data_IF_531024986733
#
_entry.id   IF_531024986733
#
_cell.length_a   1.000
_cell.length_b   1.000
_cell.length_c   1.000
_cell.angle_alpha   90.00
_cell.angle_beta   90.00
_cell.angle_gamma   90.00
#
_symmetry.space_group_name_H-M   'P 1'
#
loop_
_entity.id
_entity.type
_entity.pdbx_description
1 polymer ?
#
# COMPACT_ATOMS: atom_id res chain seq x y z
N UNK A 1 11.05 -11.04 -3.24
CA UNK A 1 9.47 -10.13 -3.14
C UNK A 1 9.66 -8.76 -4.43
N UNK A 2 8.68 -9.09 -5.37
CA UNK A 2 8.43 -8.17 -6.94
C UNK A 2 8.31 -6.62 -6.32
N UNK A 3 7.11 -6.63 -5.38
CA UNK A 3 6.39 -5.06 -5.34
C UNK A 3 6.05 -4.86 -3.74
N UNK A 4 6.65 -3.86 -3.54
CA UNK A 4 6.16 -3.37 -2.15
C UNK A 4 5.13 -2.16 -2.63
N UNK A 5 4.02 -2.56 -1.80
CA UNK A 5 2.98 -1.18 -2.06
C UNK A 5 2.79 -0.42 -0.46
N UNK A 6 2.82 1.29 -0.64
CA UNK A 6 3.18 1.91 0.44
C UNK A 6 1.56 2.66 0.50
N UNK A 7 0.73 2.86 1.55
CA UNK A 7 -0.28 4.05 1.35
C UNK A 7 -0.44 4.32 2.64
N UNK A 8 -0.13 5.73 2.70
CA UNK A 8 -0.26 6.77 4.04
C UNK A 8 -1.69 6.86 4.04
N UNK A 9 -2.60 6.90 5.12
CA UNK A 9 -3.82 6.81 4.96
C UNK A 9 -4.01 7.48 6.59
N UNK A 10 -5.29 8.11 6.45
CA UNK A 10 -5.75 8.82 7.38
C UNK A 10 -7.53 8.87 7.84
N UNK A 11 -8.31 8.25 8.22
CA UNK A 11 -9.74 8.24 8.17
C UNK A 11 -10.38 7.71 6.87
N UNK A 12 -10.16 6.32 6.77
CA UNK A 12 -10.05 5.81 5.24
C UNK A 12 -10.43 4.39 5.62
N UNK A 13 -11.35 4.54 6.82
CA UNK A 13 -12.38 2.68 7.11
C UNK A 13 -13.02 2.10 6.13
N UNK A 14 -13.78 3.08 5.35
CA UNK A 14 -14.68 2.27 4.18
C UNK A 14 -13.94 1.99 3.08
N UNK A 15 -12.64 2.62 2.84
CA UNK A 15 -12.30 2.38 1.46
C UNK A 15 -11.01 1.56 1.54
N UNK A 16 -10.63 1.49 2.85
CA UNK A 16 -9.43 0.01 2.91
C UNK A 16 -9.70 -1.46 2.53
N UNK A 17 -10.95 -2.00 2.78
CA UNK A 17 -11.29 -3.39 2.42
C UNK A 17 -11.52 -3.17 0.76
N UNK A 18 -11.77 -1.98 0.07
CA UNK A 18 -12.03 -2.28 -1.31
C UNK A 18 -10.64 -2.58 -2.14
N UNK A 19 -9.36 -1.57 -1.40
CA UNK A 19 -8.73 -1.17 -1.90
C UNK A 19 -7.47 -2.39 -1.84
N UNK A 20 -7.91 -3.29 -0.57
CA UNK A 20 -6.82 -4.40 -0.54
C UNK A 20 -7.33 -5.47 -1.44
N UNK A 21 -8.47 -5.88 -1.46
CA UNK A 21 -9.12 -6.57 -2.63
C UNK A 21 -9.07 -6.32 -3.81
N UNK A 22 -8.78 -5.34 -3.91
CA UNK A 22 -8.19 -5.10 -5.55
C UNK A 22 -7.21 -4.89 -6.10
N UNK A 23 -5.91 -4.51 -5.14
CA UNK A 23 -5.04 -5.04 -5.07
C UNK A 23 -4.35 -6.33 -5.37
N UNK A 24 -5.16 -7.43 -4.18
CA UNK A 24 -5.08 -9.12 -3.95
C UNK A 24 -5.40 -9.57 -5.61
N UNK A 25 -6.67 -8.75 -5.81
CA UNK A 25 -6.69 -9.89 -7.35
C UNK A 25 -6.31 -9.26 -8.71
N UNK A 26 -5.39 -7.71 -8.47
CA UNK A 26 -4.46 -7.76 -9.63
C UNK A 26 -2.98 -8.33 -9.42
N UNK A 27 -2.54 -8.43 -8.09
CA UNK A 27 -1.72 -9.09 -7.97
C UNK A 27 -1.56 -10.54 -8.21
N UNK A 28 -3.15 -11.28 -7.71
CA UNK A 28 -2.75 -12.48 -7.85
C UNK A 28 -2.97 -13.10 -9.91
N UNK A 29 -3.37 -12.33 -10.35
CA UNK A 29 -4.10 -12.23 -11.83
C UNK A 29 -2.65 -12.25 -12.89
N UNK A 30 -1.36 -11.50 -11.88
CA UNK A 30 -0.38 -11.24 -12.67
C UNK A 30 0.98 -12.00 -12.41
N UNK A 31 0.38 -12.86 -11.15
CA UNK A 31 1.54 -13.34 -10.34
C UNK A 31 3.01 -13.04 -9.48
N UNK A 32 2.08 -11.94 -9.27
CA UNK A 32 3.28 -11.70 -8.24
C UNK A 32 3.34 -11.18 -6.53
N UNK A 33 4.93 -11.60 -6.35
CA UNK A 33 4.97 -11.89 -5.06
C UNK A 33 4.81 -10.67 -4.50
N UNK A 34 3.76 -9.53 -3.47
CA UNK A 34 4.00 -8.72 -2.66
C UNK A 34 3.57 -8.37 -1.55
N UNK A 35 3.95 -7.34 -1.10
CA UNK A 35 3.55 -6.77 0.36
C UNK A 35 2.24 -5.19 0.21
N UNK A 36 2.08 -5.01 1.17
CA UNK A 36 1.24 -3.88 1.43
C UNK A 36 1.78 -3.48 2.53
N UNK A 37 1.71 -2.46 2.56
CA UNK A 37 2.24 -1.40 4.05
C UNK A 37 1.14 -0.48 4.30
N UNK A 38 0.28 -0.72 5.17
CA UNK A 38 -0.64 0.59 4.90
C UNK A 38 -0.08 1.25 6.21
N UNK A 39 -0.07 2.57 6.09
CA UNK A 39 0.88 3.97 7.38
C UNK A 39 -0.60 4.34 7.98
N UNK A 40 -1.29 4.04 8.72
CA UNK A 40 -1.88 5.30 9.53
C UNK A 40 -1.93 6.39 10.15
N UNK A 41 -1.84 7.11 9.58
CA UNK A 41 -1.40 8.48 10.01
C UNK A 41 -2.19 9.05 11.06
N UNK A 42 -2.45 8.18 12.01
CA UNK A 42 -3.03 9.08 13.42
C UNK A 42 -4.77 8.75 13.22
N UNK A 43 -5.28 7.88 12.76
CA UNK A 43 -6.97 7.94 12.16
C UNK A 43 -7.71 8.07 13.07
N UNK A 44 -8.79 8.79 13.34
CA UNK A 44 -9.72 9.06 14.20
C UNK A 44 -10.94 8.11 14.39
N UNK A 45 -10.81 7.55 12.95
CA UNK A 45 -12.09 6.39 12.72
C UNK A 45 -11.64 4.99 13.28
N UNK A 46 -12.07 4.22 12.55
CA UNK A 46 -11.94 2.53 12.90
C UNK A 46 -10.38 2.56 11.31
N UNK A 47 -10.33 3.02 10.94
CA UNK A 47 -9.57 2.51 9.99
C UNK A 47 -8.13 1.19 10.92
N UNK A 48 -7.88 1.90 11.74
CA UNK A 48 -6.78 0.85 12.64
C UNK A 48 -7.39 -0.75 12.45
N UNK A 49 -8.85 -0.74 13.42
CA UNK A 49 -9.40 -1.70 13.05
C UNK A 49 -9.64 -2.87 11.70
N UNK A 50 -9.73 -1.78 10.94
CA UNK A 50 -9.84 -2.61 9.67
C UNK A 50 -8.55 -3.19 9.27
N UNK A 51 -7.25 -2.24 9.64
CA UNK A 51 -6.24 -2.74 9.33
C UNK A 51 -5.52 -3.70 9.59
N UNK A 52 -6.02 -4.08 11.07
CA UNK A 52 -5.84 -5.16 11.80
C UNK A 52 -6.26 -6.50 11.12
N UNK A 53 -7.88 -6.72 10.67
CA UNK A 53 -8.79 -7.65 10.35
C UNK A 53 -8.25 -7.99 8.83
N UNK A 54 -7.92 -6.94 8.29
CA UNK A 54 -6.93 -7.19 6.83
C UNK A 54 -6.05 -8.07 6.78
N UNK A 55 -4.95 -7.56 8.11
CA UNK A 55 -3.59 -7.86 8.11
C UNK A 55 -4.00 -9.73 8.86
N UNK A 56 -5.19 -9.84 9.52
CA UNK A 56 -4.93 -11.45 9.53
C UNK A 56 -5.25 -12.36 8.14
N UNK A 57 -6.39 -12.03 7.41
CA UNK A 57 -6.90 -12.56 6.67
C UNK A 57 -5.77 -12.45 5.10
N UNK A 58 -4.75 -11.53 5.21
CA UNK A 58 -3.91 -11.74 4.09
C UNK A 58 -2.52 -11.39 4.80
N UNK A 59 -1.60 -12.43 4.73
CA UNK A 59 -0.20 -12.27 5.62
C UNK A 59 0.47 -11.20 4.92
N UNK A 60 0.19 -10.54 3.56
CA UNK A 60 0.93 -9.91 2.99
C UNK A 60 0.46 -7.97 2.70
N UNK A 61 -0.75 -8.20 3.88
CA UNK A 61 -0.90 -6.61 4.38
C UNK A 61 0.19 -6.65 5.63
N UNK A 62 0.67 -5.28 5.93
CA UNK A 62 0.97 -5.20 7.16
C UNK A 62 0.44 -3.61 7.65
N UNK A 63 0.65 -3.75 8.80
CA UNK A 63 0.10 -2.14 9.20
C UNK A 63 1.18 -1.86 10.20
N UNK A 64 1.60 -0.68 9.81
CA UNK A 64 1.96 0.75 10.60
C UNK A 64 1.43 1.88 11.70
N UNK A 65 1.06 2.09 13.04
CA UNK A 65 0.07 3.03 13.49
C UNK A 65 0.69 4.04 14.22
N UNK A 66 0.59 5.05 13.87
CA UNK A 66 1.17 6.69 14.64
C UNK A 66 -0.04 6.70 15.86
N UNK A 67 0.50 7.52 16.43
CA UNK A 67 -0.23 7.85 17.96
C UNK A 67 -0.90 9.35 17.49
N UNK A 68 -0.10 9.89 16.79
CA UNK A 68 -1.22 10.98 15.95
C UNK A 68 -0.61 11.28 14.52
N UNK A 69 -1.73 12.47 14.06
CA UNK A 69 -1.46 12.71 12.51
C UNK A 69 0.24 13.49 12.64
N UNK A 70 0.98 12.53 11.87
CA UNK A 70 2.51 13.11 11.70
C UNK A 70 2.46 13.73 9.66
N UNK A 71 1.89 13.93 9.43
CA UNK A 71 1.33 13.72 7.58
C UNK A 71 2.01 13.02 6.72
N UNK A 72 1.88 12.78 5.59
CA UNK A 72 2.35 11.85 4.24
C UNK A 72 3.70 11.64 4.28
N UNK A 73 4.31 12.34 4.23
CA UNK A 73 5.83 12.54 4.21
C UNK A 73 6.39 11.82 5.15
N UNK A 74 5.94 11.69 6.65
CA UNK A 74 6.50 11.07 7.49
C UNK A 74 6.27 9.29 7.19
N UNK A 75 4.74 9.68 6.91
CA UNK A 75 4.25 8.15 6.67
C UNK A 75 4.84 7.46 5.16
N UNK A 76 5.09 8.35 4.30
CA UNK A 76 6.03 7.61 3.23
C UNK A 76 7.22 7.17 3.73
N UNK A 77 8.11 7.93 4.50
CA UNK A 77 9.18 7.66 5.02
C UNK A 77 9.43 6.06 6.38
N UNK A 78 8.65 6.44 6.69
CA UNK A 78 8.17 5.04 7.67
C UNK A 78 8.06 4.15 6.36
N UNK A 79 7.44 4.02 5.87
CA UNK A 79 6.85 2.69 4.36
C UNK A 79 8.29 2.53 4.12
N UNK A 80 8.83 3.42 3.64
CA UNK A 80 10.39 3.25 2.78
C UNK A 80 11.31 2.62 3.26
N UNK A 81 10.93 2.88 4.74
CA UNK A 81 12.32 2.24 5.40
C UNK A 81 11.80 0.69 5.52
N UNK A 82 10.86 0.26 5.51
CA UNK A 82 10.00 -0.92 5.95
C UNK A 82 10.01 -2.11 4.71
N UNK A 83 10.25 -1.65 3.41
CA UNK A 83 9.97 -2.03 2.20
C UNK A 83 10.70 -3.48 1.99
N UNK A 84 10.56 -4.63 1.16
CA UNK A 84 11.47 -5.95 0.88
C UNK A 84 11.56 -5.75 -0.57
N UNK A 85 10.53 -5.34 -1.30
CA UNK A 85 10.38 -5.56 -2.86
C UNK A 85 11.09 -4.77 -3.80
N UNK A 86 11.33 -5.40 -4.89
CA UNK A 86 12.24 -5.10 -6.02
C UNK A 86 11.57 -3.64 -5.98
N UNK A 87 10.07 -3.36 -6.43
CA UNK A 87 10.03 -1.99 -6.73
C UNK A 87 9.22 -2.12 -5.98
N UNK A 88 8.91 -0.28 -5.54
CA UNK A 88 8.11 0.33 -4.86
C UNK A 88 7.02 1.41 -5.02
N UNK A 89 5.54 1.34 -5.18
CA UNK A 89 4.87 1.67 -5.74
C UNK A 89 3.78 2.43 -4.49
N UNK A 90 3.62 3.65 -4.54
CA UNK A 90 2.95 4.07 -3.67
C UNK A 90 1.87 4.22 -3.84
N UNK A 91 0.52 4.68 -2.92
CA UNK A 91 -0.53 4.82 -3.91
C UNK A 91 -1.92 5.54 -2.46
N UNK A 92 -2.54 6.31 -3.06
CA UNK A 92 -3.40 6.39 -1.70
C UNK A 92 -4.84 5.84 -1.57
N UNK A 93 -5.32 5.63 -0.09
CA UNK A 93 -6.25 4.75 0.21
C UNK A 93 -7.61 5.23 -0.59
N UNK A 94 -7.65 6.49 -0.69
CA UNK A 94 -9.20 6.91 -1.58
C UNK A 94 -9.41 6.78 -2.82
N UNK A 95 -9.03 5.61 -3.12
CA UNK A 95 -9.39 4.66 -4.59
C UNK A 95 -9.15 5.54 -5.33
N UNK A 96 -9.11 6.81 -5.45
CA UNK A 96 -8.60 7.91 -6.70
C UNK A 96 -7.53 6.80 -7.84
N UNK A 97 -6.46 6.23 -7.19
CA UNK A 97 -5.47 5.56 -7.69
C UNK A 97 -5.94 4.22 -8.19
N UNK A 98 -5.37 3.51 -9.60
CA UNK A 98 -5.90 2.22 -10.06
C UNK A 98 -5.20 0.97 -9.39
N UNK A 99 -5.34 0.34 -8.75
CA UNK A 99 -4.47 -0.96 -8.87
C UNK A 99 -4.60 -1.75 -10.21
N UNK A 100 -5.29 -1.26 -11.15
CA UNK A 100 -5.20 -2.21 -12.57
C UNK A 100 -3.73 -1.69 -13.05
N UNK A 101 -3.03 -0.25 -12.46
CA UNK A 101 -2.13 -0.05 -13.43
C UNK A 101 -0.71 -0.46 -12.80
N UNK A 102 -0.84 -1.02 -11.96
CA UNK A 102 0.21 -1.69 -11.18
C UNK A 102 1.25 -2.79 -11.86
N UNK A 103 0.58 -3.61 -12.68
CA UNK A 103 1.74 -4.45 -14.05
C UNK A 103 2.24 -3.04 -14.67
N UNK A 104 1.60 -2.21 -15.33
CA UNK A 104 2.27 -1.24 -16.12
C UNK A 104 3.57 -0.64 -15.54
N UNK A 105 3.00 -0.15 -14.41
CA UNK A 105 4.23 0.37 -13.20
C UNK A 105 5.44 -0.49 -13.40
N UNK A 106 4.98 -1.63 -12.86
CA UNK A 106 6.39 -2.29 -12.34
C UNK A 106 6.84 -2.67 -13.91
N UNK A 107 6.43 -3.17 -14.89
CA UNK A 107 7.17 -2.94 -16.16
C UNK A 107 7.93 -2.07 -16.58
N UNK A 108 7.63 -0.89 -16.47
CA UNK A 108 8.12 0.52 -16.87
C UNK A 108 9.44 0.66 -15.77
N UNK A 109 9.37 0.45 -14.51
CA UNK A 109 10.58 0.30 -13.58
C UNK A 109 11.54 -0.84 -13.75
N UNK A 110 10.91 -2.38 -14.02
CA UNK A 110 12.11 -3.04 -14.34
C UNK A 110 12.78 -2.93 -15.77
N UNK A 111 11.97 -2.67 -16.88
CA UNK A 111 12.67 -2.65 -18.49
C UNK A 111 13.39 -0.81 -18.52
N UNK A 112 12.53 0.14 -18.04
CA UNK A 112 13.21 1.61 -18.17
C UNK A 112 13.82 1.79 -17.32
N UNK A 113 14.34 1.05 -16.27
CA UNK A 113 15.33 1.85 -15.41
C UNK A 113 14.52 2.49 -14.15
N UNK A 114 13.52 3.08 -13.87
CA UNK A 114 12.71 4.03 -12.86
C UNK A 114 12.76 3.33 -11.86
N UNK A 115 13.74 4.05 -10.55
CA UNK A 115 13.76 3.70 -9.47
C UNK A 115 12.52 3.84 -8.71
N UNK A 116 11.72 4.61 -8.61
CA UNK A 116 10.21 5.26 -7.95
C UNK A 116 9.30 5.57 -8.88
N UNK A 117 7.85 4.99 -8.68
CA UNK A 117 6.95 5.34 -9.25
C UNK A 117 5.74 5.94 -8.35
N UNK A 118 5.29 7.08 -8.78
CA UNK A 118 4.29 7.50 -7.53
C UNK A 118 2.42 7.64 -8.20
N UNK A 119 1.68 6.92 -7.63
CA UNK A 119 0.53 6.38 -8.16
C UNK A 119 -0.42 7.18 -8.15
#
# INVERSE_FOLDING_TARGET
>A
MDISIVVPLYNEEESLPHLIEWIERVMRENNFSYEVLLIDDGSKDNSWAVIEQLSQKNPNVKGVKFRRNYGKSAALNVGFERVEGDVIITMDADLQDSPDEIPELYRMIKTEGYDLVYG
#
